data_IF_203961642834
#
_entry.id   IF_203961642834
#
_cell.length_a   1.000
_cell.length_b   1.000
_cell.length_c   1.000
_cell.angle_alpha   90.00
_cell.angle_beta   90.00
_cell.angle_gamma   90.00
#
_symmetry.space_group_name_H-M   'P 1'
#
loop_
_entity.id
_entity.type
_entity.pdbx_description
1 polymer ?
#
# COMPACT_ATOMS: atom_id res chain seq x y z
N UNK A 1 -14.18 5.39 5.01
CA UNK A 1 -13.16 5.28 6.14
C UNK A 1 -12.71 7.26 5.84
N UNK A 2 -12.41 7.79 6.91
CA UNK A 2 -11.94 9.36 6.64
C UNK A 2 -10.77 9.51 6.88
N UNK A 3 -9.95 9.06 8.14
CA UNK A 3 -9.35 9.30 8.88
C UNK A 3 -8.42 8.00 9.35
N UNK A 4 -7.23 7.89 9.36
CA UNK A 4 -5.97 7.00 10.35
C UNK A 4 -5.12 7.47 11.02
N UNK A 5 -5.47 6.68 12.44
CA UNK A 5 -4.67 7.65 13.48
C UNK A 5 -3.61 6.64 14.03
N UNK A 6 -2.33 7.07 14.70
CA UNK A 6 -1.74 6.18 15.62
C UNK A 6 -1.72 7.09 16.52
N UNK A 7 -1.55 6.84 17.98
CA UNK A 7 -1.31 7.74 18.58
C UNK A 7 -0.18 6.58 19.87
N UNK A 8 0.89 7.11 19.94
CA UNK A 8 1.75 6.50 20.73
C UNK A 8 2.63 5.02 20.17
N UNK A 9 1.80 4.86 19.21
CA UNK A 9 2.35 3.35 18.63
C UNK A 9 3.83 3.17 18.56
N UNK A 10 4.45 1.85 18.37
CA UNK A 10 5.66 1.37 18.37
C UNK A 10 5.50 -0.08 18.56
N UNK A 11 6.69 -0.58 17.18
CA UNK A 11 5.95 -2.01 17.19
C UNK A 11 7.16 -2.87 18.25
N UNK A 12 7.04 -4.26 18.44
CA UNK A 12 7.25 -4.64 20.09
C UNK A 12 8.68 -4.76 19.81
N UNK A 13 9.01 -5.33 18.47
CA UNK A 13 10.77 -5.42 18.38
C UNK A 13 11.58 -4.51 18.69
N UNK A 14 10.75 -3.18 18.58
CA UNK A 14 11.79 -1.78 19.26
C UNK A 14 11.56 -1.40 21.11
N UNK A 15 10.66 -2.20 21.82
CA UNK A 15 10.39 -2.03 23.20
C UNK A 15 11.57 -2.29 23.83
N UNK A 16 11.83 -0.97 24.54
CA UNK A 16 13.23 -0.98 25.25
C UNK A 16 14.50 -0.83 24.31
N UNK A 17 14.40 0.12 23.61
CA UNK A 17 15.31 0.23 22.95
C UNK A 17 15.56 2.08 23.16
N UNK A 18 16.53 2.31 23.90
CA UNK A 18 16.49 3.97 24.26
C UNK A 18 16.99 4.84 22.94
N UNK A 19 16.16 6.02 22.46
CA UNK A 19 16.49 7.32 21.74
C UNK A 19 16.06 6.78 20.54
N UNK A 20 14.75 6.10 20.29
CA UNK A 20 14.23 6.13 19.25
C UNK A 20 13.87 7.51 18.55
N UNK A 21 14.20 8.23 17.51
CA UNK A 21 13.83 8.85 16.84
C UNK A 21 13.23 9.13 15.58
N UNK A 22 11.89 9.34 15.36
CA UNK A 22 10.86 9.24 14.61
C UNK A 22 10.21 10.08 15.01
N UNK A 23 9.74 10.36 13.71
CA UNK A 23 8.30 11.61 13.77
C UNK A 23 6.75 10.85 13.51
N UNK A 24 7.03 9.20 13.29
CA UNK A 24 5.57 8.36 13.23
C UNK A 24 5.29 7.44 14.85
N UNK A 25 6.63 6.86 15.24
CA UNK A 25 6.48 6.21 16.38
C UNK A 25 6.70 7.03 17.67
N UNK A 26 5.94 6.38 18.78
CA UNK A 26 6.05 6.99 19.91
C UNK A 26 5.07 8.35 19.76
N UNK A 27 4.36 9.04 18.04
CA UNK A 27 3.56 10.18 18.36
C UNK A 27 2.14 9.77 18.34
N UNK A 28 1.52 11.32 18.20
CA UNK A 28 -0.03 11.35 17.72
C UNK A 28 0.13 11.71 16.40
N UNK A 29 0.04 10.90 15.62
CA UNK A 29 -0.44 11.15 14.24
C UNK A 29 -1.47 10.77 13.21
N UNK A 30 -1.70 11.47 12.21
CA UNK A 30 -3.27 11.57 11.73
C UNK A 30 -3.20 12.12 10.08
N UNK A 31 -3.71 10.61 9.62
CA UNK A 31 -3.63 10.16 8.08
C UNK A 31 -5.34 10.56 7.82
N UNK A 32 -5.03 11.22 6.70
CA UNK A 32 -6.80 12.33 6.31
C UNK A 32 -6.99 11.49 4.97
N UNK A 33 -8.17 10.74 4.57
CA UNK A 33 -8.89 10.96 3.10
C UNK A 33 -8.22 12.18 2.34
N UNK A 34 -8.03 11.84 0.83
CA UNK A 34 -7.37 12.99 0.15
C UNK A 34 -5.77 13.65 0.48
N UNK A 35 -5.56 13.37 0.94
CA UNK A 35 -4.10 13.65 1.30
C UNK A 35 -2.99 12.37 1.02
N UNK A 36 -1.60 13.13 0.46
CA UNK A 36 -0.61 12.10 -0.07
C UNK A 36 0.89 12.56 1.13
N UNK A 37 0.78 11.13 1.93
CA UNK A 37 1.62 11.29 2.72
C UNK A 37 3.10 10.00 2.41
N UNK A 38 4.29 10.85 2.04
CA UNK A 38 5.73 9.36 2.24
C UNK A 38 6.20 9.71 3.75
N UNK A 39 6.43 7.93 3.89
CA UNK A 39 7.22 8.03 5.16
C UNK A 39 8.63 7.01 4.57
N UNK A 40 9.70 8.07 5.01
CA UNK A 40 11.01 7.56 4.87
C UNK A 40 11.34 7.09 5.73
N UNK A 41 12.58 6.02 5.36
CA UNK A 41 13.05 5.19 6.87
C UNK A 41 14.53 4.47 5.88
N UNK A 42 15.61 4.57 6.40
CA UNK A 42 16.70 3.15 6.56
C UNK A 42 15.51 1.64 6.85
N UNK A 43 16.48 1.01 5.96
CA UNK A 43 15.88 -0.65 6.16
C UNK A 43 15.96 -1.05 7.56
N UNK A 44 15.43 -1.75 7.91
CA UNK A 44 14.98 -2.40 9.24
C UNK A 44 14.46 -1.24 10.67
N UNK A 45 13.98 -0.47 10.22
CA UNK A 45 13.08 1.04 10.87
C UNK A 45 11.66 0.82 11.53
N UNK A 46 11.20 -0.13 10.34
CA UNK A 46 9.75 -0.83 10.91
C UNK A 46 8.81 -0.43 9.87
N UNK A 47 9.01 0.14 8.58
CA UNK A 47 8.03 0.66 7.70
C UNK A 47 6.95 -0.51 7.24
N UNK A 48 7.51 -2.05 6.70
CA UNK A 48 6.91 -2.61 6.43
C UNK A 48 6.14 -3.26 7.64
N UNK A 49 6.11 -2.71 9.15
CA UNK A 49 5.60 -3.45 10.44
C UNK A 49 4.25 -2.61 10.53
N UNK A 50 4.86 -1.12 10.31
CA UNK A 50 3.96 0.28 10.33
C UNK A 50 2.57 -0.93 9.21
N UNK A 51 3.21 -0.79 7.95
CA UNK A 51 1.71 -1.31 6.73
C UNK A 51 1.29 -2.21 7.10
N UNK A 52 1.87 -3.26 8.32
CA UNK A 52 1.30 -4.49 8.27
C UNK A 52 0.58 -4.50 9.54
N UNK A 53 0.89 -3.57 10.25
CA UNK A 53 -0.15 -3.26 11.74
C UNK A 53 -1.19 -2.54 11.07
N UNK A 54 -1.29 -1.47 10.55
CA UNK A 54 -2.07 -0.84 9.70
C UNK A 54 -3.02 -1.92 8.87
N UNK A 55 -2.43 -2.52 8.08
CA UNK A 55 -3.75 -3.69 7.40
C UNK A 55 -4.31 -4.74 8.56
N UNK A 56 -3.54 -5.11 9.93
CA UNK A 56 -4.08 -5.43 10.28
C UNK A 56 -3.38 -7.24 10.32
N UNK A 57 -2.42 -7.16 10.33
CA UNK A 57 -1.57 -8.76 9.61
C UNK A 57 -0.57 -8.66 10.85
N UNK A 58 -0.56 -8.02 11.81
CA UNK A 58 -0.14 -7.96 12.61
C UNK A 58 -0.59 -7.18 13.90
N UNK A 59 -0.54 -7.58 15.38
CA UNK A 59 -0.73 -7.05 16.37
C UNK A 59 0.20 -7.16 17.41
N UNK A 60 1.44 -7.33 16.93
CA UNK A 60 2.47 -7.35 17.94
C UNK A 60 3.42 -5.73 18.55
N UNK A 61 2.57 -4.98 18.43
CA UNK A 61 2.61 -3.25 18.91
C UNK A 61 2.06 -2.68 20.16
N UNK A 62 2.97 -1.60 20.84
CA UNK A 62 2.43 -0.87 21.76
C UNK A 62 1.62 0.43 21.25
N UNK A 63 0.78 1.42 21.93
CA UNK A 63 -0.22 1.86 21.81
C UNK A 63 -1.43 1.56 20.85
N UNK A 64 -2.03 2.69 19.99
CA UNK A 64 -3.40 2.19 19.69
C UNK A 64 -3.48 3.00 18.39
N UNK A 65 -3.90 2.30 17.53
CA UNK A 65 -4.39 2.55 16.07
C UNK A 65 -5.91 2.73 16.23
N UNK A 66 -6.18 3.41 15.52
CA UNK A 66 -7.76 4.48 15.34
C UNK A 66 -7.78 4.19 13.38
N UNK A 67 -9.17 3.84 13.35
CA UNK A 67 -9.98 3.97 12.64
C UNK A 67 -11.42 5.40 12.46
N UNK A 68 -10.89 6.57 11.92
CA UNK A 68 -12.07 7.33 12.29
C UNK A 68 -12.62 7.38 13.84
N UNK A 69 -11.66 7.15 14.67
CA UNK A 69 -11.22 7.03 16.11
C UNK A 69 -12.08 5.99 16.94
N UNK A 70 -11.95 4.73 16.00
CA UNK A 70 -12.48 3.60 16.83
C UNK A 70 -11.27 2.75 16.65
N UNK A 71 -10.90 1.97 17.91
CA UNK A 71 -9.38 1.25 17.65
C UNK A 71 -9.82 -0.28 16.93
N UNK A 72 -8.65 -0.27 16.22
CA UNK A 72 -8.66 -1.42 15.34
C UNK A 72 -8.40 -2.91 16.36
N UNK A 73 -7.94 -2.93 17.18
CA UNK A 73 -8.67 -4.34 17.85
C UNK A 73 -9.96 -4.26 18.34
N UNK A 74 -10.71 -3.73 17.95
CA UNK A 74 -12.27 -3.62 18.39
C UNK A 74 -12.97 -3.84 17.07
N UNK A 75 -12.54 -3.89 15.76
CA UNK A 75 -12.96 -4.55 14.74
C UNK A 75 -13.56 -5.94 14.40
N UNK A 76 -14.24 -6.64 14.36
CA UNK A 76 -14.83 -8.14 13.77
C UNK A 76 -14.31 -8.22 12.80
N UNK A 77 -13.81 -9.58 12.68
CA UNK A 77 -13.33 -10.17 11.44
C UNK A 77 -14.20 -9.52 10.27
N UNK A 78 -15.58 -9.83 10.16
CA UNK A 78 -16.19 -9.25 9.05
C UNK A 78 -16.01 -7.73 8.85
N UNK A 79 -15.61 -7.42 9.29
CA UNK A 79 -15.39 -5.80 9.42
C UNK A 79 -14.06 -5.45 8.77
N UNK A 80 -12.88 -6.39 9.40
CA UNK A 80 -11.38 -6.54 9.11
C UNK A 80 -11.54 -7.08 7.32
N UNK A 81 -12.50 -7.78 6.81
CA UNK A 81 -12.81 -8.39 5.79
C UNK A 81 -13.12 -7.42 4.72
N UNK A 82 -14.49 -6.01 5.28
CA UNK A 82 -14.79 -4.98 4.96
C UNK A 82 -13.40 -3.95 4.77
N UNK A 83 -12.77 -3.70 5.31
CA UNK A 83 -11.43 -2.65 6.14
C UNK A 83 -11.07 -3.33 4.50
N UNK A 84 -10.09 -4.50 4.17
CA UNK A 84 -9.30 -4.76 3.25
C UNK A 84 -9.88 -4.67 1.52
N UNK A 85 -10.94 -4.80 1.62
CA UNK A 85 -12.27 -5.50 0.38
C UNK A 85 -12.41 -4.09 -0.42
N UNK A 86 -12.59 -2.75 0.87
CA UNK A 86 -12.98 -1.53 0.37
C UNK A 86 -12.42 -0.51 0.98
N UNK A 87 -11.81 -0.19 2.03
CA UNK A 87 -11.17 0.77 2.32
C UNK A 87 -9.53 1.20 2.40
N UNK A 88 -8.62 -0.09 2.56
CA UNK A 88 -7.59 0.18 2.02
C UNK A 88 -7.06 -0.80 1.28
N UNK A 89 -6.58 -0.47 0.31
CA UNK A 89 -5.69 -0.78 -0.81
C UNK A 89 -4.20 -1.02 -0.48
N UNK A 90 -3.76 -1.97 -0.13
CA UNK A 90 -2.30 -2.90 0.52
C UNK A 90 -1.47 -3.38 -0.98
N UNK A 91 -0.31 -2.40 -1.10
CA UNK A 91 0.83 -3.23 -1.91
C UNK A 91 2.25 -3.52 -0.86
N UNK A 92 2.08 -4.97 -0.27
CA UNK A 92 3.30 -5.12 0.35
C UNK A 92 4.52 -4.97 -0.19
N UNK A 93 5.66 -5.19 0.14
CA UNK A 93 7.21 -5.03 -0.71
C UNK A 93 7.37 -6.08 -0.86
N UNK A 94 6.99 -7.27 -0.30
CA UNK A 94 7.24 -8.61 -1.53
C UNK A 94 5.86 -9.01 -2.47
N UNK A 95 4.99 -8.19 -3.05
CA UNK A 95 4.01 -8.45 -3.81
C UNK A 95 3.28 -9.14 -3.60
N UNK A 96 3.61 -10.51 -2.61
CA UNK A 96 2.58 -11.55 -2.45
C UNK A 96 1.34 -11.90 -3.66
N UNK A 97 2.50 -11.90 -4.97
CA UNK A 97 1.97 -12.82 -6.22
C UNK A 97 1.68 -14.48 -6.21
N UNK A 98 0.42 -15.32 -6.66
CA UNK A 98 0.28 -16.43 -6.64
C UNK A 98 1.07 -16.56 -7.84
N UNK A 99 2.61 -17.26 -7.72
CA UNK A 99 3.59 -17.57 -8.54
C UNK A 99 3.01 -18.83 -9.83
N UNK A 100 1.62 -19.48 -9.50
CA UNK A 100 1.55 -20.24 -10.25
C UNK A 100 0.21 -19.51 -11.57
N UNK A 101 -0.69 -18.36 -10.81
CA UNK A 101 -1.41 -17.95 -11.57
C UNK A 101 -0.68 -16.90 -12.53
N UNK A 102 -1.31 -16.82 -13.90
CA UNK A 102 -1.10 -15.38 -14.60
C UNK A 102 -1.03 -14.26 -14.04
N UNK A 103 -0.37 -13.42 -14.67
CA UNK A 103 -0.23 -12.02 -14.33
C UNK A 103 -1.88 -11.22 -14.43
N UNK A 104 -2.43 -11.79 -15.39
CA UNK A 104 -3.89 -11.32 -15.31
C UNK A 104 -4.96 -11.56 -14.68
N UNK A 105 -4.97 -13.19 -14.16
CA UNK A 105 -5.66 -13.52 -12.42
C UNK A 105 -5.32 -13.18 -11.68
N UNK A 106 -3.58 -12.74 -11.04
CA UNK A 106 -3.53 -12.18 -9.94
C UNK A 106 -4.49 -11.25 -9.83
N UNK A 107 -4.28 -10.36 -10.98
CA UNK A 107 -5.51 -8.79 -10.74
C UNK A 107 -6.59 -9.29 -10.94
N UNK A 108 -7.51 -10.49 -11.82
CA UNK A 108 -8.84 -10.40 -11.29
C UNK A 108 -9.38 -11.37 -10.21
N UNK A 109 -8.34 -11.95 -9.27
CA UNK A 109 -8.05 -12.51 -7.91
C UNK A 109 -8.45 -11.18 -7.41
N UNK A 110 -8.32 -9.87 -6.76
CA UNK A 110 -8.28 -8.83 -6.35
C UNK A 110 -9.69 -8.05 -6.86
N UNK A 111 -10.14 -7.93 -8.75
CA UNK A 111 -10.95 -7.28 -8.88
C UNK A 111 -12.46 -7.97 -8.48
N UNK A 112 -12.63 -9.20 -8.86
CA UNK A 112 -13.44 -9.88 -8.86
C UNK A 112 -14.09 -9.84 -7.27
N UNK A 113 -13.70 -9.44 -6.35
CA UNK A 113 -14.20 -9.17 -4.83
C UNK A 113 -15.37 -7.78 -5.05
N UNK A 114 -14.92 -7.12 -5.79
CA UNK A 114 -15.98 -5.77 -5.96
C UNK A 114 -16.53 -5.51 -7.04
N UNK A 115 -15.58 -5.58 -8.33
CA UNK A 115 -16.07 -5.39 -9.71
C UNK A 115 -15.42 -3.93 -9.68
N UNK A 116 -14.64 -3.67 -9.07
CA UNK A 116 -14.28 -2.19 -8.91
C UNK A 116 -13.57 -1.47 -10.48
N UNK A 117 -12.85 -2.51 -11.56
CA UNK A 117 -12.28 -1.91 -13.03
C UNK A 117 -13.38 -2.97 -13.69
N UNK A 118 -13.58 -2.37 -15.20
CA UNK A 118 -13.84 -3.02 -16.33
C UNK A 118 -12.90 -3.88 -17.02
N UNK A 119 -13.08 -5.06 -17.50
CA UNK A 119 -11.10 -5.91 -18.80
C UNK A 119 -11.03 -4.85 -19.12
N UNK A 120 -11.46 -3.63 -20.01
CA UNK A 120 -10.43 -2.75 -20.59
C UNK A 120 -9.93 -1.85 -19.82
N UNK A 121 -9.98 -1.39 -18.77
CA UNK A 121 -9.38 -0.86 -17.94
C UNK A 121 -8.33 -1.17 -16.96
N UNK A 122 -8.46 -2.53 -16.93
CA UNK A 122 -7.94 -3.84 -16.74
C UNK A 122 -6.69 -4.14 -17.02
N UNK A 123 -6.97 -3.69 -18.94
CA UNK A 123 -5.93 -4.17 -20.35
C UNK A 123 -5.37 -2.72 -20.29
N UNK A 124 -5.98 -2.00 -20.26
CA UNK A 124 -5.35 -0.73 -20.29
C UNK A 124 -3.93 -0.29 -18.96
N UNK A 125 -4.11 -0.54 -17.95
CA UNK A 125 -2.95 -0.65 -17.12
C UNK A 125 -2.01 -1.44 -16.86
N UNK A 126 -1.98 -3.07 -17.80
CA UNK A 126 -1.27 -3.96 -17.99
C UNK A 126 -0.11 -2.95 -19.65
N UNK A 127 -1.12 -2.33 -20.56
CA UNK A 127 -0.42 -1.32 -21.59
C UNK A 127 0.48 -0.25 -21.03
N UNK A 128 -0.57 0.61 -20.23
CA UNK A 128 0.45 1.70 -19.58
C UNK A 128 1.71 1.30 -19.15
N UNK A 129 1.85 0.21 -18.20
CA UNK A 129 2.86 -0.38 -17.33
C UNK A 129 3.92 -1.28 -17.97
N UNK A 130 3.56 -1.46 -19.47
CA UNK A 130 4.36 -1.84 -20.43
C UNK A 130 4.56 -3.55 -20.08
N UNK A 131 3.65 -4.28 -19.51
CA UNK A 131 3.41 -6.08 -19.06
C UNK A 131 2.56 -6.55 -19.73
N UNK A 132 1.80 -6.14 -21.15
CA UNK A 132 0.36 -6.51 -21.54
C UNK A 132 1.03 -7.41 -22.33
N UNK A 133 2.11 -7.84 -22.97
CA UNK A 133 2.37 -8.78 -23.40
C UNK A 133 2.94 -10.32 -22.20
N UNK A 134 2.61 -10.10 -21.36
CA UNK A 134 2.73 -10.90 -20.08
C UNK A 134 1.46 -11.31 -19.49
N UNK A 135 1.00 -10.82 -19.88
CA UNK A 135 -0.77 -10.54 -19.05
C UNK A 135 -1.17 -12.28 -18.47
N UNK A 136 -0.89 -13.19 -19.84
CA UNK A 136 -1.24 -14.18 -19.72
C UNK A 136 -0.13 -15.48 -19.53
N UNK A 137 1.01 -15.07 -18.92
CA UNK A 137 2.26 -15.46 -18.26
C UNK A 137 2.61 -15.80 -16.89
N UNK A 138 2.67 -17.12 -16.22
CA UNK A 138 2.57 -17.30 -14.78
C UNK A 138 3.53 -16.11 -13.93
N UNK A 139 2.91 -15.55 -12.89
CA UNK A 139 3.40 -14.33 -12.16
C UNK A 139 5.22 -14.40 -11.77
N UNK A 140 5.14 -16.22 -11.19
CA UNK A 140 6.79 -16.68 -11.04
C UNK A 140 7.69 -17.08 -12.02
N UNK A 141 7.52 -16.64 -13.32
CA UNK A 141 8.19 -16.36 -14.82
C UNK A 141 8.70 -15.26 -14.89
N UNK A 142 8.15 -13.98 -14.11
CA UNK A 142 8.21 -12.62 -14.50
C UNK A 142 9.15 -12.17 -13.71
N UNK A 143 10.07 -10.97 -14.30
CA UNK A 143 11.16 -10.49 -13.31
C UNK A 143 10.54 -9.28 -12.26
N UNK A 144 11.03 -9.66 -11.53
CA UNK A 144 10.90 -8.89 -9.96
C UNK A 144 10.12 -7.73 -10.30
N UNK A 145 10.92 -6.92 -11.61
CA UNK A 145 9.98 -5.59 -11.70
C UNK A 145 9.21 -5.92 -12.38
N UNK A 146 8.69 -6.64 -13.56
CA UNK A 146 7.10 -6.79 -14.00
C UNK A 146 6.53 -7.25 -12.97
N UNK A 147 7.03 -8.50 -12.01
CA UNK A 147 5.85 -8.66 -10.89
C UNK A 147 5.76 -7.51 -9.93
N UNK A 148 6.36 -6.70 -9.88
CA UNK A 148 5.72 -5.45 -9.02
C UNK A 148 4.82 -4.58 -9.92
N UNK A 149 5.22 -4.66 -11.43
CA UNK A 149 4.02 -3.23 -12.08
C UNK A 149 2.51 -4.35 -12.16
N UNK A 150 2.83 -5.91 -11.99
CA UNK A 150 1.81 -6.43 -11.62
C UNK A 150 1.01 -6.34 -10.39
N UNK A 151 1.37 -6.19 -8.91
CA UNK A 151 1.31 -6.23 -7.87
C UNK A 151 0.48 -4.98 -7.80
N UNK A 152 1.35 -3.69 -8.47
CA UNK A 152 0.36 -2.59 -8.56
C UNK A 152 -0.64 -2.37 -9.54
N UNK A 153 -0.96 -3.51 -10.57
CA UNK A 153 -1.81 -3.09 -11.11
C UNK A 153 -2.96 -3.46 -10.30
N UNK A 154 -2.87 -4.98 -9.60
CA UNK A 154 -3.76 -5.38 -8.76
C UNK A 154 -4.25 -4.71 -7.76
N UNK A 155 -3.20 -3.47 -6.92
CA UNK A 155 -3.81 -2.98 -5.57
C UNK A 155 -4.40 -2.13 -6.00
N UNK A 156 -4.50 -1.38 -7.30
CA UNK A 156 -5.77 -0.22 -8.20
C UNK A 156 -7.42 -0.89 -8.59
N UNK A 157 -7.19 -2.29 -8.68
CA UNK A 157 -8.30 -2.77 -9.28
C UNK A 157 -8.98 -3.24 -7.93
N UNK A 158 -9.12 -1.94 -6.73
CA UNK A 158 -9.87 -2.60 -5.64
C UNK A 158 -10.23 -1.10 -5.18
N UNK A 159 -11.68 -0.76 -4.83
CA UNK A 159 -12.22 0.80 -4.44
C UNK A 159 -11.31 0.56 -2.89
N UNK A 160 -10.53 2.08 -2.64
CA UNK A 160 -10.23 2.00 -1.47
C UNK A 160 -10.56 3.84 -0.81
N UNK A 161 -10.15 3.76 0.22
CA UNK A 161 -10.06 5.45 0.83
C UNK A 161 -8.99 5.95 1.03
N UNK A 162 -7.55 4.45 1.39
CA UNK A 162 -6.12 5.25 1.28
C UNK A 162 -5.79 4.00 0.58
N UNK A 163 -4.73 3.62 -0.04
CA UNK A 163 -3.22 3.39 -0.62
C UNK A 163 -2.40 3.45 0.21
N UNK A 164 -1.59 1.79 0.42
CA UNK A 164 -0.93 1.65 1.73
C UNK A 164 0.32 0.94 0.67
N UNK A 165 1.27 1.81 0.60
CA UNK A 165 2.19 1.57 -0.10
C UNK A 165 3.29 0.99 0.16
N UNK A 166 4.19 -0.35 0.48
CA UNK A 166 4.69 -0.20 0.46
C UNK A 166 6.19 -0.53 -0.20
N UNK A 167 7.19 0.35 -0.45
CA UNK A 167 7.88 0.84 -1.11
C UNK A 167 8.02 0.52 -2.37
N UNK A 168 6.83 0.88 -3.07
CA UNK A 168 5.83 0.78 -4.55
C UNK A 168 6.89 0.45 -5.81
N UNK A 169 7.95 0.83 -5.48
CA UNK A 169 9.24 1.48 -6.66
C UNK A 169 10.18 1.34 -6.55
N UNK A 170 10.47 0.28 -5.30
CA UNK A 170 12.16 -0.13 -5.49
C UNK A 170 12.63 -0.97 -6.22
N UNK A 171 11.74 -1.85 -7.11
CA UNK A 171 12.65 -2.23 -8.48
C UNK A 171 11.98 -2.14 -9.41
N UNK A 172 11.86 -0.73 -9.80
CA UNK A 172 11.73 -0.04 -11.05
C UNK A 172 12.68 1.56 -11.38
N UNK A 173 12.71 1.42 -12.45
CA UNK A 173 13.45 2.34 -13.12
C UNK A 173 12.95 3.85 -13.01
N UNK A 174 13.07 4.98 -13.34
CA UNK A 174 12.94 6.66 -13.50
C UNK A 174 11.58 6.56 -14.09
N UNK A 175 11.42 5.92 -15.40
CA UNK A 175 10.27 6.04 -16.51
C UNK A 175 9.07 5.14 -15.30
N UNK A 176 9.26 3.93 -15.45
CA UNK A 176 8.34 2.92 -14.91
C UNK A 176 7.87 3.37 -13.48
N UNK A 177 8.60 4.66 -12.91
CA UNK A 177 8.20 4.99 -11.45
C UNK A 177 7.31 6.25 -11.95
N UNK A 178 8.02 6.92 -12.70
CA UNK A 178 6.36 7.86 -13.17
C UNK A 178 5.08 7.48 -13.57
N UNK A 179 5.40 6.30 -14.64
CA UNK A 179 3.97 5.76 -15.02
C UNK A 179 2.85 5.08 -13.64
N UNK A 180 4.08 4.98 -12.69
CA UNK A 180 3.18 4.18 -11.17
C UNK A 180 2.57 5.41 -10.91
N UNK A 181 3.18 6.41 -10.41
CA UNK A 181 3.02 7.56 -9.74
C UNK A 181 2.09 8.48 -10.47
N UNK A 182 1.69 8.24 -11.80
CA UNK A 182 0.33 8.29 -12.46
C UNK A 182 -0.81 8.08 -12.47
N UNK A 183 -0.77 6.21 -12.80
CA UNK A 183 -1.37 5.92 -12.00
C UNK A 183 -2.26 6.10 -11.14
N UNK A 184 -0.99 5.90 -9.73
CA UNK A 184 -1.87 6.05 -8.42
C UNK A 184 -2.46 7.38 -7.98
N UNK A 185 -1.63 8.66 -8.51
CA UNK A 185 -2.61 9.88 -8.68
C UNK A 185 -3.95 9.98 -8.69
N UNK A 186 -3.99 9.40 -10.34
CA UNK A 186 -4.97 8.98 -11.31
C UNK A 186 -6.08 9.05 -10.29
N UNK A 187 -6.27 7.65 -9.91
CA UNK A 187 -6.96 6.36 -9.31
C UNK A 187 -7.33 7.38 -7.38
N UNK A 188 -6.33 7.74 -6.96
CA UNK A 188 -6.42 8.76 -5.70
C UNK A 188 -7.33 9.61 -5.94
N UNK A 189 -6.86 10.27 -7.07
CA UNK A 189 -8.02 11.80 -7.80
C UNK A 189 -9.30 11.40 -7.60
N UNK A 190 -9.74 10.01 -8.49
CA UNK A 190 -10.67 9.60 -9.14
C UNK A 190 -11.85 9.27 -7.72
N UNK A 191 -10.90 8.31 -6.57
CA UNK A 191 -11.50 7.95 -5.57
C UNK A 191 -11.86 8.72 -4.45
N UNK A 192 -11.04 10.34 -4.20
CA UNK A 192 -10.97 10.78 -3.25
C UNK A 192 -9.60 9.96 -2.31
N UNK A 193 -9.25 8.82 -2.52
CA UNK A 193 -8.41 8.63 -1.49
C UNK A 193 -6.76 9.01 -1.23
N UNK A 194 -6.66 8.52 0.14
CA UNK A 194 -5.07 9.20 0.56
C UNK A 194 -4.13 8.32 0.04
N UNK A 195 -2.73 8.48 0.14
CA UNK A 195 -2.16 7.37 -0.60
C UNK A 195 -0.96 7.70 0.78
N UNK A 196 -0.20 6.88 1.16
CA UNK A 196 0.63 6.70 2.44
C UNK A 196 1.46 5.33 1.95
N UNK A 197 2.74 6.45 1.13
CA UNK A 197 3.63 5.38 0.66
C UNK A 197 5.10 5.39 1.31
N UNK A 198 5.78 4.09 1.38
CA UNK A 198 6.98 4.05 2.32
C UNK A 198 8.19 3.98 1.35
N UNK A 199 9.28 4.47 1.85
CA UNK A 199 10.30 4.43 0.69
C UNK A 199 11.84 3.84 1.68
N UNK A 200 12.69 3.50 0.95
CA UNK A 200 14.15 3.31 1.42
C UNK A 200 14.81 4.33 0.00
N UNK A 201 15.00 5.75 0.27
CA UNK A 201 15.74 6.45 -0.87
C UNK A 201 14.99 6.09 -2.21
N UNK A 202 14.36 5.73 -2.87
CA UNK A 202 13.93 5.44 -4.19
C UNK A 202 12.73 5.87 -3.67
N UNK A 203 11.85 6.73 -4.03
CA UNK A 203 10.57 7.48 -3.90
C UNK A 203 10.32 7.36 -4.62
N UNK A 204 8.18 7.41 -4.50
CA UNK A 204 7.24 7.22 -5.47
C UNK A 204 7.57 9.01 -5.86
N UNK A 205 7.15 9.31 -7.29
CA UNK A 205 7.55 10.55 -7.66
C UNK A 205 6.29 10.94 -8.12
N UNK A 206 5.42 10.86 -6.91
CA UNK A 206 4.15 11.79 -6.54
C UNK A 206 4.33 12.94 -5.37
N UNK A 207 3.46 14.16 -6.13
CA UNK A 207 3.74 15.10 -5.14
C UNK A 207 2.95 14.98 -3.46
N UNK A 208 3.67 15.24 -2.25
CA UNK A 208 3.26 14.65 -1.31
C UNK A 208 3.10 15.99 -0.73
N UNK A 209 1.68 16.28 0.44
CA UNK A 209 1.74 16.98 1.52
C UNK A 209 2.47 16.84 2.60
N UNK A 210 2.69 15.44 2.84
CA UNK A 210 3.47 15.51 4.17
C UNK A 210 5.00 14.26 4.03
N UNK A 211 6.14 15.14 4.59
CA UNK A 211 6.85 13.59 4.97
C UNK A 211 7.43 13.80 5.57
N UNK A 212 7.91 12.24 6.52
CA UNK A 212 7.78 11.96 7.92
C UNK A 212 8.95 10.74 7.89
N UNK A 213 10.07 10.98 8.44
CA UNK A 213 10.93 10.20 9.09
C UNK A 213 10.32 9.22 10.22
N UNK A 214 10.54 7.90 9.78
CA UNK A 214 10.26 7.08 10.94
C UNK A 214 11.79 6.61 11.36
#
# INVERSE_FOLDING_TARGET
MNTIELVNTLPRVFAGQPGIQSEVWLKTLRFERGKKYLISAESGCGKSSLCADLYGYRKDYEGTFLFDGRSIDELTVEEWCDVRRRHIAYLPQEMRLFPELTALENVELKNRLTGHKTTAEIRSLFERLGVADRADRPAGKLSIGQQQRVAIIRTVCQPCDFFLLDEPVSHLDETNNRIVADIITEEAARTGAAVIATSVGNNLDIAVEEALKL
#
